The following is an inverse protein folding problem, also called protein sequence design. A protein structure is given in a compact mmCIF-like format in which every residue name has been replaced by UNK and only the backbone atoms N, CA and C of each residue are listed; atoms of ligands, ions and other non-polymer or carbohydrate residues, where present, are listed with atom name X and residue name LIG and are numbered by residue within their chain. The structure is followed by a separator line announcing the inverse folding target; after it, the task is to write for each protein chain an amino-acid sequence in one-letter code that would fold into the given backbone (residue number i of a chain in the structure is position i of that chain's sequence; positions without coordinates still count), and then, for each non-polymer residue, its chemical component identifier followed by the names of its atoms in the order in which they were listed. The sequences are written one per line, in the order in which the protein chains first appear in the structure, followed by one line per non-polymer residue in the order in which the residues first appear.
data_IF_923768944529
#
_entry.id   IF_923768944529
#
_cell.length_a   1.000
_cell.length_b   1.000
_cell.length_c   1.000
_cell.angle_alpha   90.00
_cell.angle_beta   90.00
_cell.angle_gamma   90.00
#
_symmetry.space_group_name_H-M   'P 1'
#
loop_
_entity.id
_entity.type
_entity.pdbx_description
1 polymer ?
#
# COMPACT_ATOMS: atom_id res chain seq x y z
N UNK A 1 19.84 -5.06 5.31
CA UNK A 1 18.80 -4.56 6.39
C UNK A 1 18.15 -3.30 6.76
N UNK A 2 16.98 -2.99 6.74
CA UNK A 2 15.90 -2.26 6.51
C UNK A 2 15.69 -1.78 8.11
N UNK A 3 16.34 -0.38 8.66
CA UNK A 3 15.59 0.46 9.69
C UNK A 3 15.46 -0.22 11.15
N UNK A 4 16.37 -0.01 12.07
CA UNK A 4 15.89 -0.18 13.23
C UNK A 4 14.85 0.73 14.86
N UNK A 5 13.94 0.73 13.14
CA UNK A 5 13.15 2.06 14.16
C UNK A 5 12.05 1.87 14.73
N UNK A 6 11.38 1.34 15.54
CA UNK A 6 9.75 1.05 15.95
C UNK A 6 8.96 0.32 15.07
N UNK A 7 8.63 -1.09 15.18
CA UNK A 7 8.32 -1.90 14.51
C UNK A 7 6.73 -1.52 14.50
N UNK A 8 6.38 -1.40 13.40
CA UNK A 8 5.47 -1.25 13.17
C UNK A 8 4.42 -1.88 11.84
N UNK A 9 3.31 -2.11 12.69
CA UNK A 9 2.11 -2.82 11.87
C UNK A 9 1.73 -2.98 10.43
N UNK A 10 2.21 -3.87 9.73
CA UNK A 10 2.06 -3.53 8.28
C UNK A 10 1.31 -4.83 7.34
N UNK A 11 0.48 -4.50 6.28
CA UNK A 11 0.55 -6.08 5.47
C UNK A 11 2.14 -5.72 4.52
N UNK A 12 2.92 -7.15 4.23
CA UNK A 12 3.92 -7.14 3.72
C UNK A 12 3.37 -8.09 2.60
N UNK A 13 4.24 -7.68 1.51
CA UNK A 13 4.29 -8.81 0.39
C UNK A 13 4.78 -9.93 0.53
N UNK A 14 3.95 -11.17 0.77
CA UNK A 14 4.07 -12.53 0.59
C UNK A 14 3.51 -13.57 -0.49
N UNK A 15 2.69 -12.34 -1.33
CA UNK A 15 1.81 -13.47 -2.46
C UNK A 15 2.91 -13.48 -3.99
N UNK A 16 4.40 -13.44 -3.35
CA UNK A 16 4.79 -13.40 -4.94
C UNK A 16 4.94 -12.17 -5.17
N UNK A 17 5.59 -12.03 -7.06
CA UNK A 17 5.72 -10.96 -7.87
C UNK A 17 4.77 -10.42 -7.90
N UNK A 18 5.22 -9.20 -8.05
CA UNK A 18 4.07 -7.96 -8.51
C UNK A 18 4.45 -7.12 -9.78
N UNK A 19 3.42 -6.29 -10.37
CA UNK A 19 3.86 -5.82 -11.62
C UNK A 19 3.78 -4.14 -11.19
N UNK A 20 4.62 -3.50 -11.54
CA UNK A 20 4.72 -2.12 -10.98
C UNK A 20 5.08 -0.87 -12.28
N UNK A 21 4.62 0.47 -12.07
CA UNK A 21 5.01 1.03 -13.33
C UNK A 21 6.20 1.99 -12.71
N UNK A 22 6.97 1.97 -13.67
CA UNK A 22 8.46 2.47 -13.39
C UNK A 22 8.15 4.27 -13.40
N UNK A 23 8.13 5.14 -12.79
CA UNK A 23 8.20 6.42 -12.81
C UNK A 23 9.51 7.14 -12.94
N UNK A 24 10.31 7.18 -14.25
CA UNK A 24 11.70 7.36 -14.70
C UNK A 24 11.65 9.01 -14.46
N UNK A 25 10.63 9.71 -14.32
CA UNK A 25 10.84 10.90 -14.53
C UNK A 25 10.76 11.80 -13.19
N UNK A 26 10.03 11.03 -11.74
CA UNK A 26 9.90 11.26 -10.53
C UNK A 26 8.55 12.42 -10.54
N UNK A 27 7.95 12.19 -11.56
CA UNK A 27 6.59 13.09 -11.83
C UNK A 27 5.52 13.09 -10.61
N UNK A 28 5.60 12.02 -10.35
CA UNK A 28 4.55 10.87 -9.50
C UNK A 28 3.31 10.92 -10.11
N UNK A 29 3.09 11.03 -11.16
CA UNK A 29 1.78 10.24 -12.37
C UNK A 29 2.30 9.47 -13.18
N UNK A 30 1.36 8.36 -12.93
CA UNK A 30 1.35 7.43 -14.19
C UNK A 30 1.22 8.08 -15.92
N UNK A 31 2.41 8.58 -16.46
CA UNK A 31 2.44 8.47 -17.80
C UNK A 31 2.57 7.56 -18.82
N UNK A 32 2.13 7.94 -19.94
CA UNK A 32 1.78 7.59 -21.31
C UNK A 32 3.34 6.73 -21.50
N UNK A 33 3.59 5.80 -21.80
CA UNK A 33 4.83 5.10 -21.76
C UNK A 33 5.72 4.57 -20.93
N UNK A 34 5.42 4.93 -19.37
CA UNK A 34 5.87 3.67 -18.31
C UNK A 34 6.61 2.54 -18.52
N UNK A 35 7.71 2.52 -18.02
CA UNK A 35 7.68 0.81 -18.29
C UNK A 35 7.18 0.21 -17.23
N UNK A 36 7.12 -1.18 -17.19
CA UNK A 36 6.61 -1.98 -16.59
C UNK A 36 7.92 -2.78 -15.74
N UNK A 37 7.88 -3.02 -14.40
CA UNK A 37 8.59 -4.19 -13.62
C UNK A 37 7.80 -4.89 -12.85
N UNK A 38 7.83 -6.27 -12.92
CA UNK A 38 7.75 -7.42 -12.39
C UNK A 38 8.22 -8.19 -11.68
N UNK A 39 8.38 -8.21 -10.26
CA UNK A 39 9.20 -8.81 -9.26
C UNK A 39 8.76 -8.84 -7.33
N UNK A 40 9.24 -9.26 -6.95
CA UNK A 40 9.41 -9.32 -5.06
C UNK A 40 10.17 -8.00 -5.04
N UNK A 41 9.46 -6.84 -4.70
CA UNK A 41 10.01 -5.30 -4.09
C UNK A 41 9.99 -5.38 -2.98
N UNK A 42 9.23 -6.06 -1.78
CA UNK A 42 9.16 -6.21 -0.53
C UNK A 42 8.01 -4.80 -0.08
N UNK A 43 7.14 -4.73 -1.29
CA UNK A 43 6.32 -3.58 -0.96
C UNK A 43 5.22 -3.61 0.12
N UNK A 44 5.31 -2.81 0.98
CA UNK A 44 4.40 -2.90 1.98
C UNK A 44 3.21 -1.73 2.64
N UNK A 45 2.27 -2.29 2.81
CA UNK A 45 1.17 -1.30 3.59
C UNK A 45 1.31 -0.57 4.95
N UNK A 46 1.75 0.42 5.09
CA UNK A 46 2.38 0.64 6.60
C UNK A 46 1.52 2.03 6.95
N UNK A 47 1.85 2.74 8.17
CA UNK A 47 1.49 3.82 8.19
C UNK A 47 2.94 4.89 7.90
N UNK A 48 2.46 6.38 7.57
CA UNK A 48 3.58 7.17 7.48
C UNK A 48 3.29 8.36 8.82
N UNK A 49 4.17 9.69 8.60
CA UNK A 49 4.45 10.25 9.31
C UNK A 49 3.63 11.12 10.30
N UNK A 50 2.76 11.68 10.09
CA UNK A 50 1.60 12.91 10.39
C UNK A 50 0.31 13.06 9.33
N UNK A 51 -0.50 14.16 10.10
CA UNK A 51 -1.50 14.52 9.41
C UNK A 51 -1.77 15.63 8.33
N UNK A 52 0.10 15.66 8.01
CA UNK A 52 0.50 16.36 6.68
C UNK A 52 -0.63 15.65 5.50
N UNK A 53 -0.71 16.69 4.48
CA UNK A 53 -1.18 16.37 3.22
C UNK A 53 -0.20 15.35 2.17
N UNK A 54 1.06 15.87 2.48
CA UNK A 54 2.59 15.59 1.65
C UNK A 54 2.57 13.92 2.66
N UNK A 55 2.46 12.72 1.51
CA UNK A 55 2.73 11.70 1.83
C UNK A 55 4.25 11.62 1.80
N UNK A 56 5.17 12.45 1.02
CA UNK A 56 6.89 12.32 0.77
C UNK A 56 7.55 11.48 0.47
N UNK A 57 8.19 11.07 1.13
CA UNK A 57 9.21 9.90 1.06
C UNK A 57 8.90 8.33 1.33
N UNK A 58 7.47 8.37 2.05
CA UNK A 58 6.71 7.40 2.73
C UNK A 58 5.98 6.03 1.86
N UNK A 59 6.10 6.68 0.04
CA UNK A 59 5.39 5.82 -0.29
C UNK A 59 6.00 5.60 -1.46
N UNK A 60 7.11 5.34 -1.63
CA UNK A 60 8.51 4.74 -2.70
C UNK A 60 7.74 3.30 -3.31
N UNK A 61 6.80 3.29 -3.61
CA UNK A 61 6.29 1.76 -4.33
C UNK A 61 5.08 1.15 -3.08
N UNK A 62 5.37 1.43 -2.00
CA UNK A 62 4.82 1.49 -0.60
C UNK A 62 3.24 1.93 -0.65
N UNK A 63 2.17 1.13 0.33
CA UNK A 63 0.99 1.83 0.26
C UNK A 63 0.84 2.79 1.67
N UNK A 64 0.73 3.74 2.02
CA UNK A 64 0.80 4.62 3.03
C UNK A 64 -0.58 4.96 3.54
N UNK A 65 -0.99 4.28 5.03
CA UNK A 65 -1.97 5.00 5.82
C UNK A 65 -1.35 6.21 6.29
N UNK A 66 -1.92 7.48 5.78
CA UNK A 66 -1.39 8.62 6.10
C UNK A 66 -1.63 9.06 8.10
N UNK A 67 -2.21 9.03 8.66
CA UNK A 67 -2.26 8.44 10.02
C UNK A 67 -1.79 7.06 10.93
N UNK A 68 -1.32 6.76 12.05
CA UNK A 68 -0.70 5.88 12.48
C UNK A 68 -2.14 5.34 13.27
N UNK A 69 -3.29 6.33 13.50
CA UNK A 69 -4.45 6.04 14.15
C UNK A 69 -5.20 5.33 13.15
N UNK A 70 -5.77 6.14 11.86
CA UNK A 70 -5.66 5.54 10.72
C UNK A 70 -6.13 4.28 10.15
N UNK A 71 -4.21 3.73 10.01
CA UNK A 71 -3.65 2.51 10.02
C UNK A 71 -4.38 1.38 10.81
N UNK A 72 -4.15 1.95 12.19
CA UNK A 72 -4.39 1.26 13.25
C UNK A 72 -5.72 0.89 13.15
N UNK A 73 -6.73 1.63 12.51
CA UNK A 73 -8.41 1.22 12.14
C UNK A 73 -8.48 0.49 11.22
N UNK A 74 -7.51 0.27 10.07
CA UNK A 74 -7.90 -0.09 9.27
C UNK A 74 -6.82 -1.58 9.05
N UNK A 75 -5.89 -1.73 9.98
CA UNK A 75 -5.56 -3.44 9.98
C UNK A 75 -6.29 -3.92 11.61
N UNK A 76 -7.11 -3.08 12.08
CA UNK A 76 -8.25 -3.52 13.16
C UNK A 76 -9.19 -4.63 12.04
N UNK A 77 -9.99 -3.29 11.07
CA UNK A 77 -10.75 -4.39 10.26
C UNK A 77 -9.89 -5.37 9.37
N UNK A 78 -9.67 -5.26 8.89
CA UNK A 78 -8.00 -5.84 7.98
C UNK A 78 -8.64 -7.70 8.92
N UNK A 79 -7.92 -7.70 10.02
CA UNK A 79 -7.92 -8.70 10.83
C UNK A 79 -9.44 -9.38 11.61
N UNK A 80 -10.33 -8.48 11.46
CA UNK A 80 -11.73 -8.69 11.49
C UNK A 80 -12.34 -10.17 10.57
N UNK A 81 -11.46 -10.43 9.71
CA UNK A 81 -11.42 -11.04 8.52
C UNK A 81 -11.68 -12.77 9.30
N UNK A 82 -12.69 -13.59 9.31
CA UNK A 82 -12.54 -14.79 9.71
C UNK A 82 -11.77 -15.64 9.15
N UNK A 83 -11.72 -15.66 8.17
CA UNK A 83 -10.61 -16.76 7.41
C UNK A 83 -9.06 -16.65 8.26
N UNK A 84 -8.97 -14.92 8.48
CA UNK A 84 -7.66 -14.90 9.07
C UNK A 84 -7.91 -15.10 10.54
N UNK A 85 -8.69 -14.94 10.92
CA UNK A 85 -9.14 -15.52 12.76
C UNK A 85 -9.25 -16.89 12.54
N UNK A 86 -9.27 -17.53 11.56
CA UNK A 86 -9.60 -19.34 11.63
C UNK A 86 -7.87 -19.45 11.11
N UNK A 87 -7.14 -18.94 10.18
CA UNK A 87 -5.83 -18.99 9.89
C UNK A 87 -4.94 -17.77 9.99
N UNK A 88 -3.97 -18.39 10.57
CA UNK A 88 -3.27 -16.96 10.86
C UNK A 88 -2.63 -16.78 9.89
N UNK A 89 -2.42 -17.56 8.88
CA UNK A 89 -1.41 -17.74 7.56
C UNK A 89 -2.00 -17.19 6.41
N UNK A 90 -3.21 -17.08 6.81
CA UNK A 90 -4.04 -16.60 5.67
C UNK A 90 -3.32 -15.31 4.68
N UNK A 91 -3.34 -15.30 3.40
CA UNK A 91 -2.71 -13.91 2.69
C UNK A 91 -3.89 -13.49 2.30
N UNK A 92 -3.68 -12.59 2.78
CA UNK A 92 -4.51 -10.97 2.02
C UNK A 92 -4.40 -10.56 0.63
N UNK A 93 -5.46 -10.76 -0.03
CA UNK A 93 -5.39 -9.80 -1.49
C UNK A 93 -5.58 -8.81 -1.34
N UNK A 94 -5.04 -7.50 -2.23
CA UNK A 94 -6.03 -6.19 -2.36
C UNK A 94 -5.98 -5.78 -3.96
N UNK A 95 -6.70 -5.24 -4.25
CA UNK A 95 -6.77 -4.43 -5.71
C UNK A 95 -6.62 -3.15 -5.60
N UNK A 96 -5.59 -2.32 -6.27
CA UNK A 96 -5.38 -1.28 -6.30
C UNK A 96 -6.41 -0.40 -7.28
N UNK A 97 -7.29 0.87 -7.51
CA UNK A 97 -8.22 1.31 -8.06
C UNK A 97 -7.48 2.56 -8.12
N UNK A 98 -7.87 3.31 -9.52
CA UNK A 98 -7.13 4.97 -9.26
C UNK A 98 -8.37 5.46 -9.04
N UNK A 99 -8.42 6.05 -8.04
CA UNK A 99 -9.42 7.01 -7.46
C UNK A 99 -10.43 7.93 -8.29
N UNK A 100 -9.59 8.36 -9.26
CA UNK A 100 -10.83 8.80 -10.65
C UNK A 100 -11.11 8.11 -11.42
N UNK A 101 -10.82 6.72 -11.38
CA UNK A 101 -11.90 5.45 -12.04
C UNK A 101 -13.36 4.74 -11.27
N UNK A 102 -12.50 5.09 -10.04
CA UNK A 102 -13.55 4.83 -9.05
C UNK A 102 -14.49 5.82 -8.82
N UNK A 103 -14.21 7.21 -8.51
CA UNK A 103 -15.15 8.21 -8.78
C UNK A 103 -15.98 8.21 -9.74
N UNK A 104 -15.41 7.99 -11.50
CA UNK A 104 -16.14 8.06 -12.69
C UNK A 104 -17.49 7.17 -12.34
N UNK A 105 -17.19 5.82 -11.45
CA UNK A 105 -18.20 5.09 -11.45
C UNK A 105 -19.46 5.04 -10.59
N UNK A 106 -19.30 6.01 -9.20
CA UNK A 106 -19.57 6.52 -8.47
C UNK A 106 -20.21 7.86 -7.98
N UNK A 107 -20.56 9.00 -9.00
CA UNK A 107 -20.59 10.00 -9.24
C UNK A 107 -21.91 10.65 -7.96
N UNK A 108 -21.04 12.04 -7.90
CA UNK A 108 -21.57 12.13 -6.17
C UNK A 108 -23.19 12.82 -6.78
#
# INVERSE_FOLDING_TARGET
MHGQANPHEALVQTGGSVTVYRDANRSGTLDAGESTDSGEFGINQHWGGGPNDDIGRWSAGCQVGRTRKGHREFMAIVKSDPRYQANRSFVFTSTIIDGKDLLAQFPA
#
